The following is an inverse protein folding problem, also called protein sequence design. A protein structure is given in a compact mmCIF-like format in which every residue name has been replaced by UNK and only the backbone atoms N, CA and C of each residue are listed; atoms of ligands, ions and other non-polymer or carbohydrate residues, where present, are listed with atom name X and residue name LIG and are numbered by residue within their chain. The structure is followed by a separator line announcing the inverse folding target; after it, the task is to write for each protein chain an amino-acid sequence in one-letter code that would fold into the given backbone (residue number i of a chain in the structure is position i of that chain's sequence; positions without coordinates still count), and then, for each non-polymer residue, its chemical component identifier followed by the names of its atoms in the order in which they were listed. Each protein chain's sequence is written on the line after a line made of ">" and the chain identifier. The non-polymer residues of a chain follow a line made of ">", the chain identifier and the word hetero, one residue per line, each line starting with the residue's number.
data_IF_707397962832
#
_entry.id   IF_707397962832
#
_cell.length_a   1.000
_cell.length_b   1.000
_cell.length_c   1.000
_cell.angle_alpha   90.00
_cell.angle_beta   90.00
_cell.angle_gamma   90.00
#
_symmetry.space_group_name_H-M   'P 1'
#
loop_
_entity.id
_entity.type
_entity.pdbx_description
1 polymer ?
#
# COMPACT_ATOMS: atom_id res chain seq x y z
N UNK A 1 -22.98 20.73 0.93
CA UNK A 1 -21.81 21.46 0.78
C UNK A 1 -20.11 20.85 1.59
N UNK A 2 -19.94 19.76 2.02
CA UNK A 2 -19.04 18.75 2.64
C UNK A 2 -18.14 18.14 1.83
N UNK A 3 -18.36 18.24 0.52
CA UNK A 3 -17.85 17.69 -0.62
C UNK A 3 -16.35 18.27 -1.18
N UNK A 4 -16.62 19.89 -1.00
CA UNK A 4 -15.43 20.64 -1.61
C UNK A 4 -14.34 20.29 -0.62
N UNK A 5 -13.92 20.40 0.81
CA UNK A 5 -13.40 20.80 2.14
C UNK A 5 -12.39 19.57 2.04
N UNK A 6 -12.84 18.53 2.09
CA UNK A 6 -12.42 17.24 1.91
C UNK A 6 -11.33 17.19 0.51
N UNK A 7 -11.53 17.78 -0.74
CA UNK A 7 -10.64 17.35 -1.55
C UNK A 7 -9.42 18.41 -1.87
N UNK A 8 -9.78 19.80 -0.83
CA UNK A 8 -9.26 20.94 -0.74
C UNK A 8 -8.04 20.22 0.33
N UNK A 9 -7.95 19.98 0.75
CA UNK A 9 -7.05 19.46 2.42
C UNK A 9 -6.01 18.39 1.96
N UNK A 10 -6.96 17.87 1.02
CA UNK A 10 -6.08 16.07 0.30
C UNK A 10 -5.05 16.32 -0.84
N UNK A 11 -4.82 17.78 -1.38
CA UNK A 11 -4.67 18.06 -2.57
C UNK A 11 -3.28 18.57 -1.53
N UNK A 12 -3.43 19.24 -0.50
CA UNK A 12 -1.92 19.69 0.51
C UNK A 12 -1.26 19.23 1.15
N UNK A 13 -1.69 18.03 0.92
CA UNK A 13 -1.12 16.77 2.04
C UNK A 13 -0.43 15.84 0.88
N UNK A 14 -0.76 15.67 -0.08
CA UNK A 14 -0.05 15.05 -1.24
C UNK A 14 1.01 16.02 -1.65
N UNK A 15 1.28 16.91 -1.37
CA UNK A 15 2.25 17.82 -1.98
C UNK A 15 3.76 17.51 -0.91
N UNK A 16 3.43 16.81 0.07
CA UNK A 16 4.43 16.54 1.43
C UNK A 16 5.10 14.88 1.22
N UNK A 17 4.70 14.05 0.04
CA UNK A 17 5.93 13.45 -0.62
C UNK A 17 6.88 14.05 -1.21
N UNK A 18 7.86 14.07 -0.73
CA UNK A 18 8.96 15.00 -1.84
C UNK A 18 9.73 13.79 -1.57
N UNK A 19 10.86 13.67 -2.97
CA UNK A 19 12.10 12.83 -2.59
C UNK A 19 12.98 12.67 -1.51
N UNK A 20 12.76 13.74 -0.64
CA UNK A 20 13.90 14.21 0.59
C UNK A 20 12.54 13.62 2.12
N UNK A 21 11.41 13.22 1.96
CA UNK A 21 10.77 12.87 2.86
C UNK A 21 11.59 12.09 4.03
N UNK A 22 11.39 11.84 4.92
CA UNK A 22 11.65 11.35 6.25
C UNK A 22 10.77 9.96 6.07
N UNK A 23 11.26 8.59 6.96
CA UNK A 23 10.26 7.33 7.07
C UNK A 23 9.04 7.79 7.40
N UNK A 24 8.44 8.48 8.24
CA UNK A 24 7.90 8.62 9.36
C UNK A 24 6.48 9.75 8.13
N UNK A 25 7.05 10.50 7.62
CA UNK A 25 6.55 11.40 6.31
C UNK A 25 5.83 10.49 5.42
N UNK A 26 6.74 9.79 5.28
CA UNK A 26 6.19 8.80 4.17
C UNK A 26 5.17 7.46 4.59
N UNK A 27 5.26 7.49 5.74
CA UNK A 27 4.90 6.54 6.30
C UNK A 27 2.88 6.93 6.43
N UNK A 28 3.32 8.32 6.88
CA UNK A 28 2.13 9.40 7.30
C UNK A 28 0.79 9.29 5.68
N UNK A 29 1.62 9.75 4.78
CA UNK A 29 1.02 9.97 3.41
C UNK A 29 0.51 8.90 3.05
N UNK A 30 1.15 7.15 2.91
CA UNK A 30 0.83 6.19 2.83
C UNK A 30 -0.72 5.82 3.53
N UNK A 31 -0.28 5.94 4.83
CA UNK A 31 -1.84 5.95 5.68
C UNK A 31 -2.97 6.71 5.50
N UNK A 32 -2.68 7.89 4.66
CA UNK A 32 -3.84 8.77 4.33
C UNK A 32 -4.10 8.52 3.04
N UNK A 33 -3.47 7.21 2.47
CA UNK A 33 -4.21 6.63 0.99
C UNK A 33 -4.62 5.64 0.72
N UNK A 34 -5.07 4.97 2.29
CA UNK A 34 -5.78 3.62 2.27
C UNK A 34 -7.58 4.43 2.09
N UNK A 35 -7.53 3.54 1.23
CA UNK A 35 -9.41 4.02 1.22
C UNK A 35 -10.39 3.49 2.26
N UNK A 36 -11.48 4.12 2.12
CA UNK A 36 -12.30 3.63 3.45
C UNK A 36 -12.55 2.09 3.73
N UNK A 37 -12.88 1.26 2.55
CA UNK A 37 -12.79 0.27 2.77
C UNK A 37 -11.58 -1.27 2.90
N UNK A 38 -10.57 -0.16 3.31
CA UNK A 38 -8.95 -0.49 4.01
C UNK A 38 -7.76 -0.88 2.62
N UNK A 39 -8.22 -0.87 1.59
CA UNK A 39 -7.18 -1.19 0.02
C UNK A 39 -7.11 0.33 0.05
N UNK A 40 -6.11 -0.44 -0.88
CA UNK A 40 -5.06 0.33 -1.57
C UNK A 40 -4.89 0.60 -3.54
N UNK A 41 -5.20 1.75 -4.22
CA UNK A 41 -4.85 2.16 -5.05
C UNK A 41 -3.57 2.80 -5.60
N UNK A 42 -3.43 2.10 -6.49
CA UNK A 42 -1.86 2.42 -6.98
C UNK A 42 -2.05 3.90 -8.05
N UNK A 43 -1.17 5.35 -6.52
CA UNK A 43 -1.68 6.05 -7.55
C UNK A 43 -0.35 7.34 -7.58
N UNK A 44 -0.33 8.09 -8.61
CA UNK A 44 1.03 8.82 -8.50
C UNK A 44 1.89 9.20 -7.64
N UNK A 45 0.75 9.78 -6.48
CA UNK A 45 1.78 10.15 -5.53
C UNK A 45 2.64 9.17 -4.53
N UNK A 46 2.16 7.61 -4.94
CA UNK A 46 2.39 6.68 -4.24
C UNK A 46 4.43 6.60 -4.61
N UNK A 47 4.82 6.75 -6.30
CA UNK A 47 5.82 7.02 -6.91
C UNK A 47 6.92 7.70 -6.31
N UNK A 48 6.61 8.77 -5.69
CA UNK A 48 7.18 9.35 -5.05
C UNK A 48 7.84 9.35 -3.90
N UNK A 49 7.34 7.72 -3.38
CA UNK A 49 8.48 7.24 -2.43
C UNK A 49 8.87 6.02 -2.85
N UNK A 50 10.58 5.98 -3.01
CA UNK A 50 11.52 5.50 -3.66
C UNK A 50 11.09 3.58 -3.72
N UNK A 51 10.72 3.46 -2.78
CA UNK A 51 10.16 1.54 -2.92
C UNK A 51 9.00 1.47 -3.10
N UNK A 52 8.14 2.71 -3.73
CA UNK A 52 7.16 1.88 -4.40
C UNK A 52 6.92 2.64 -5.86
N UNK A 53 8.31 3.04 -6.20
CA UNK A 53 8.47 3.18 -7.60
C UNK A 53 8.63 1.01 -8.11
N UNK A 54 9.02 0.44 -7.43
CA UNK A 54 9.37 -0.87 -7.51
C UNK A 54 8.08 -1.65 -7.42
N UNK A 55 7.02 -1.16 -7.73
CA UNK A 55 6.27 -1.83 -7.09
C UNK A 55 5.98 -2.54 -8.97
N UNK A 56 5.84 -2.00 -9.90
CA UNK A 56 5.22 -2.98 -10.82
C UNK A 56 6.01 -3.85 -11.37
N UNK A 57 7.17 -3.88 -11.10
CA UNK A 57 8.54 -4.65 -11.49
C UNK A 57 8.37 -6.06 -10.71
N UNK A 58 8.13 -5.45 -8.63
CA UNK A 58 8.32 -6.66 -7.83
C UNK A 58 6.92 -7.30 -8.05
N UNK A 59 5.81 -6.93 -8.43
CA UNK A 59 4.24 -7.74 -8.19
C UNK A 59 4.57 -8.35 -9.80
N UNK A 60 5.07 -7.95 -10.83
CA UNK A 60 5.39 -8.80 -11.80
C UNK A 60 6.22 -9.94 -11.69
N UNK A 61 6.79 -10.02 -10.56
CA UNK A 61 7.77 -11.06 -11.02
C UNK A 61 7.02 -12.24 -9.69
N UNK A 62 5.87 -11.72 -8.61
CA UNK A 62 4.89 -12.60 -7.85
C UNK A 62 4.42 -12.86 -8.87
N UNK A 63 3.23 -12.07 -9.26
CA UNK A 63 2.02 -12.46 -10.34
C UNK A 63 1.74 -13.85 -11.06
N UNK A 64 3.02 -14.56 -11.01
CA UNK A 64 3.01 -15.85 -12.35
C UNK A 64 2.84 -17.02 -11.03
N UNK A 65 3.05 -16.31 -9.82
CA UNK A 65 2.84 -17.44 -8.61
C UNK A 65 1.22 -17.96 -8.21
N UNK A 66 0.59 -16.93 -8.65
CA UNK A 66 -0.71 -17.16 -7.85
C UNK A 66 -1.51 -17.79 -9.21
N UNK A 67 -2.64 -18.59 -8.45
CA UNK A 67 -3.27 -19.54 -9.71
C UNK A 67 -4.51 -18.43 -10.27
N UNK A 68 -5.03 -17.47 -9.67
CA UNK A 68 -5.79 -16.58 -10.29
C UNK A 68 -5.34 -15.33 -10.56
N UNK A 69 -6.02 -14.35 -11.54
CA UNK A 69 -6.18 -12.58 -11.90
C UNK A 69 -6.54 -12.32 -10.55
N UNK A 70 -6.18 -11.56 -9.89
CA UNK A 70 -6.86 -10.29 -9.07
C UNK A 70 -6.46 -8.88 -9.71
N UNK A 71 -7.37 -8.01 -8.95
CA UNK A 71 -7.26 -6.71 -9.57
C UNK A 71 -6.09 -6.22 -9.51
N UNK A 72 -5.57 -4.86 -9.94
CA UNK A 72 -4.73 -3.76 -9.30
C UNK A 72 -4.81 -3.36 -7.86
N UNK A 73 -5.48 -2.79 -7.21
CA UNK A 73 -5.88 -2.52 -6.13
C UNK A 73 -5.52 -3.74 -5.47
N UNK A 74 -5.84 -5.10 -5.49
CA UNK A 74 -5.29 -6.27 -4.54
C UNK A 74 -3.53 -6.12 -4.42
N UNK A 75 -3.40 -6.34 -5.72
CA UNK A 75 -1.95 -5.94 -6.11
C UNK A 75 -0.83 -5.31 -4.84
N UNK A 76 -1.62 -3.49 -5.58
CA UNK A 76 -1.37 -2.48 -4.59
C UNK A 76 -1.15 -2.95 -2.58
N UNK A 77 -2.46 -3.42 -2.51
CA UNK A 77 -2.83 -3.47 -1.17
C UNK A 77 -1.64 -4.63 -0.86
N UNK A 78 -1.49 -5.89 -1.54
CA UNK A 78 -0.68 -6.75 -1.04
C UNK A 78 1.01 -6.13 -1.05
N UNK A 79 1.49 -4.96 -1.83
CA UNK A 79 2.66 -4.57 -1.92
C UNK A 79 2.91 -3.69 -0.67
N UNK A 80 1.52 -2.69 -0.32
CA UNK A 80 2.19 -1.72 0.83
C UNK A 80 1.96 -2.65 1.91
N UNK A 81 1.61 -3.69 2.24
CA UNK A 81 1.61 -4.64 3.55
C UNK A 81 3.01 -5.26 3.84
N UNK A 82 3.34 -5.79 2.36
CA UNK A 82 4.96 -5.96 2.65
C UNK A 82 6.00 -4.92 2.47
N UNK A 83 5.87 -3.77 2.30
CA UNK A 83 6.42 -2.60 2.40
C UNK A 83 6.42 -2.11 3.99
N UNK A 84 5.39 -2.01 4.32
CA UNK A 84 4.87 -2.03 5.62
C UNK A 84 5.71 -2.48 6.76
N UNK A 85 5.95 -4.01 6.62
CA UNK A 85 6.47 -5.27 7.20
C UNK A 85 7.84 -4.94 7.73
N UNK A 86 8.52 -4.52 6.66
CA UNK A 86 9.46 -4.43 6.11
C UNK A 86 10.41 -3.21 6.06
N UNK A 87 10.19 -1.66 5.27
CA UNK A 87 10.57 -0.59 5.83
C UNK A 87 10.53 -0.03 6.39
N UNK A 88 8.84 0.01 6.97
CA UNK A 88 8.19 0.49 8.51
C UNK A 88 8.17 0.06 9.99
N UNK A 89 9.01 -1.00 10.10
CA UNK A 89 8.90 -1.97 10.97
C UNK A 89 9.26 -1.45 12.48
N UNK A 90 10.20 -0.74 12.25
CA UNK A 90 9.93 0.40 13.42
C UNK A 90 8.88 1.76 13.83
N UNK A 91 7.89 1.56 12.95
CA UNK A 91 6.59 2.51 13.13
C UNK A 91 5.34 2.00 13.12
N UNK A 92 6.08 0.28 13.78
CA UNK A 92 4.50 -0.64 14.12
C UNK A 92 3.20 -0.18 14.37
N UNK A 93 3.47 0.23 15.42
CA UNK A 93 2.41 0.69 16.47
C UNK A 93 1.42 1.97 15.48
N UNK A 94 1.87 2.61 14.66
CA UNK A 94 1.72 3.92 13.88
C UNK A 94 0.60 3.25 12.56
N UNK A 95 0.44 1.65 12.08
CA UNK A 95 0.42 1.24 10.61
C UNK A 95 0.13 -0.18 11.24
N UNK A 96 -0.67 -0.73 12.20
CA UNK A 96 -0.75 -2.24 12.50
C UNK A 96 -2.29 -2.24 12.30
N UNK A 97 -3.23 -1.21 12.70
CA UNK A 97 -4.22 -0.95 12.66
C UNK A 97 -4.37 -0.85 10.61
N UNK A 98 -3.92 0.01 10.00
CA UNK A 98 -4.06 -0.10 8.75
C UNK A 98 -3.99 -1.34 8.17
N UNK A 99 -3.17 -1.86 8.43
CA UNK A 99 -2.71 -3.26 8.04
C UNK A 99 -3.74 -4.27 8.43
N UNK A 100 -4.07 -4.39 9.36
CA UNK A 100 -5.65 -5.16 9.64
C UNK A 100 -6.48 -4.83 8.87
N UNK A 101 -6.92 -3.42 8.66
CA UNK A 101 -7.96 -3.76 8.00
C UNK A 101 -7.94 -3.73 6.79
N UNK A 102 -6.82 -3.56 6.07
CA UNK A 102 -6.30 -4.14 4.34
C UNK A 102 -6.29 -5.51 4.36
N UNK A 103 -5.89 -6.85 5.43
CA UNK A 103 -6.05 -8.01 5.25
C UNK A 103 -7.39 -7.85 5.61
N UNK A 104 -8.28 -7.51 6.35
CA UNK A 104 -9.72 -8.23 6.18
C UNK A 104 -10.43 -7.59 4.94
N UNK A 105 -10.00 -6.44 4.58
CA UNK A 105 -10.52 -6.60 3.00
C UNK A 105 -10.20 -7.34 1.90
N UNK A 106 -8.73 -7.77 1.90
CA UNK A 106 -8.39 -8.96 1.13
C UNK A 106 -8.84 -10.07 1.33
N UNK A 107 -9.43 -10.50 2.69
CA UNK A 107 -10.18 -11.52 2.62
C UNK A 107 -11.44 -11.78 1.90
N UNK A 108 -11.93 -10.55 1.61
CA UNK A 108 -12.95 -10.75 0.85
C UNK A 108 -12.52 -11.07 -0.91
N UNK A 109 -11.42 -10.94 -1.48
CA UNK A 109 -10.99 -10.46 -2.64
C UNK A 109 -11.01 -12.10 -3.14
N UNK A 110 -11.07 -13.16 -2.90
CA UNK A 110 -11.14 -14.60 -3.43
C UNK A 110 -9.71 -14.91 -4.38
N UNK A 111 -8.23 -14.52 -3.69
CA UNK A 111 -7.28 -14.35 -3.99
C UNK A 111 -6.92 -16.14 -4.15
N UNK A 112 -6.41 -16.33 -5.42
CA UNK A 112 -5.95 -17.64 -5.87
C UNK A 112 -4.82 -18.15 -5.06
N UNK A 113 -4.65 -17.39 -3.74
CA UNK A 113 -3.59 -18.56 -3.33
C UNK A 113 -3.30 -17.79 -1.72
N UNK A 114 -2.28 -18.20 -1.02
CA UNK A 114 -2.10 -18.04 0.61
C UNK A 114 -1.47 -16.36 0.26
N UNK A 115 -2.25 -15.70 0.85
CA UNK A 115 -2.44 -14.16 1.46
C UNK A 115 -0.61 -14.09 2.14
N UNK A 116 -0.93 -14.58 3.24
CA UNK A 116 0.59 -14.95 4.06
C UNK A 116 1.59 -15.04 2.80
N UNK A 117 1.53 -16.22 2.35
CA UNK A 117 2.89 -16.22 1.42
C UNK A 117 3.04 -15.57 0.80
N UNK A 118 2.33 -14.69 -0.12
CA UNK A 118 2.21 -13.90 -1.07
C UNK A 118 3.19 -12.78 -0.51
N UNK A 119 2.23 -11.88 0.41
CA UNK A 119 3.12 -10.95 0.85
C UNK A 119 4.95 -11.38 1.62
N UNK A 120 4.80 -12.54 1.80
CA UNK A 120 6.07 -13.23 2.05
C UNK A 120 7.21 -13.17 0.95
N UNK A 121 6.72 -13.56 -0.13
CA UNK A 121 7.24 -13.10 -1.24
C UNK A 121 7.96 -11.98 -1.62
N UNK A 122 6.67 -11.12 -1.45
CA UNK A 122 7.25 -9.59 -2.09
C UNK A 122 7.86 -9.14 -0.83
N UNK A 123 7.99 -9.15 0.25
CA UNK A 123 8.85 -8.83 1.53
C UNK A 123 10.29 -8.97 0.84
N UNK A 124 10.87 -10.08 -0.19
CA UNK A 124 11.68 -10.77 -0.31
C UNK A 124 12.29 -10.08 -0.83
N UNK A 125 11.89 -9.63 -2.20
CA UNK A 125 12.21 -8.38 -3.09
C UNK A 125 12.36 -7.05 -2.84
N UNK A 126 11.69 -6.74 -1.66
CA UNK A 126 11.68 -4.73 -1.49
C UNK A 126 12.82 -4.76 -0.28
#
# INVERSE_FOLDING_TARGET
>A
DDSDNRASNKKSKIDALQLNANDEQKLYALIELQKFDGYFEFVENMIKIPEMDRHDSIVGQVRPMVSRTCSEDVWTTLYVIAYLRTKMCAFRNEWEMIEDKAMRWLEGQHIGGDIANIIRQLQKLI
#
